data_IF_976957180204
#
_entry.id   IF_976957180204
#
_cell.length_a   1.000
_cell.length_b   1.000
_cell.length_c   1.000
_cell.angle_alpha   90.00
_cell.angle_beta   90.00
_cell.angle_gamma   90.00
#
_symmetry.space_group_name_H-M   'P 1'
#
loop_
_entity.id
_entity.type
_entity.pdbx_description
1 polymer ?
#
# COMPACT_ATOMS: atom_id res chain seq x y z
N UNK A 1 5.18 11.25 -20.71
CA UNK A 1 3.28 11.75 -20.37
C UNK A 1 2.22 11.68 -20.86
N UNK A 2 2.71 10.78 -22.31
CA UNK A 2 1.15 9.70 -22.72
C UNK A 2 0.62 8.69 -22.30
N UNK A 3 1.84 8.11 -21.75
CA UNK A 3 1.41 6.44 -21.08
C UNK A 3 1.13 6.85 -19.70
N UNK A 4 1.43 8.01 -18.98
CA UNK A 4 0.73 8.70 -17.98
C UNK A 4 -0.38 9.11 -17.37
N UNK A 5 -0.58 9.90 -18.16
CA UNK A 5 -2.31 10.26 -18.92
C UNK A 5 -3.20 8.85 -19.22
N UNK A 6 -2.41 7.72 -20.04
CA UNK A 6 -3.55 6.78 -20.62
C UNK A 6 -3.74 5.89 -19.32
N UNK A 7 -2.96 5.72 -18.19
CA UNK A 7 -2.41 4.76 -16.73
C UNK A 7 -3.71 5.71 -15.94
N UNK A 8 -3.30 6.90 -15.45
CA UNK A 8 -4.31 7.63 -15.15
C UNK A 8 -5.82 7.49 -15.12
N UNK A 9 -5.97 7.67 -16.75
CA UNK A 9 -7.49 7.62 -17.40
C UNK A 9 -8.17 6.37 -16.95
N UNK A 10 -7.02 5.22 -16.96
CA UNK A 10 -7.17 3.80 -16.59
C UNK A 10 -8.04 3.23 -15.74
N UNK A 11 -6.94 4.11 -14.45
CA UNK A 11 -7.47 3.58 -13.08
C UNK A 11 -8.37 4.45 -12.63
N UNK A 12 -8.71 6.04 -13.25
CA UNK A 12 -9.87 6.53 -12.75
C UNK A 12 -11.10 5.49 -13.08
N UNK A 13 -11.39 5.17 -14.45
CA UNK A 13 -12.27 4.48 -15.18
C UNK A 13 -12.53 2.96 -14.17
N UNK A 14 -10.97 2.16 -13.54
CA UNK A 14 -11.66 1.02 -12.96
C UNK A 14 -11.97 1.20 -11.73
N UNK A 15 -11.93 2.79 -11.00
CA UNK A 15 -11.86 2.81 -9.58
C UNK A 15 -13.46 3.89 -9.51
N UNK A 16 -13.76 4.03 -10.70
CA UNK A 16 -15.06 5.12 -10.82
C UNK A 16 -16.49 4.27 -10.30
N UNK A 17 -16.88 4.35 -9.79
CA UNK A 17 -18.41 3.52 -9.21
C UNK A 17 -19.78 4.28 -9.18
N UNK A 18 -19.77 5.20 -10.39
CA UNK A 18 -20.68 5.69 -10.57
C UNK A 18 -21.27 7.19 -9.26
N UNK A 19 -20.59 6.76 -8.55
CA UNK A 19 -21.13 7.91 -6.82
C UNK A 19 -20.03 8.98 -6.89
N UNK A 20 -21.40 10.36 -6.55
CA UNK A 20 -21.22 11.18 -5.85
C UNK A 20 -19.90 11.30 -5.40
N UNK A 21 -18.48 11.95 -5.05
CA UNK A 21 -17.37 12.37 -4.25
C UNK A 21 -17.82 12.54 -2.96
N UNK A 22 -16.90 11.56 -2.30
CA UNK A 22 -17.18 11.66 -0.99
C UNK A 22 -16.17 12.01 -0.21
N UNK A 23 -16.29 12.35 1.21
CA UNK A 23 -15.26 13.16 2.24
C UNK A 23 -14.01 12.04 2.25
N UNK A 24 -14.08 10.57 2.04
CA UNK A 24 -13.15 9.65 1.76
C UNK A 24 -12.37 9.40 0.80
N UNK A 25 -12.86 10.35 -0.73
CA UNK A 25 -11.91 10.46 -1.48
C UNK A 25 -10.95 11.38 -1.84
N UNK A 26 -11.23 12.44 -0.79
CA UNK A 26 -10.16 13.22 -0.55
C UNK A 26 -8.87 13.12 0.44
N UNK A 27 -9.61 11.59 1.03
CA UNK A 27 -8.22 11.10 2.30
C UNK A 27 -7.61 10.04 1.58
N UNK A 28 -8.17 9.59 0.50
CA UNK A 28 -7.83 8.77 -0.25
C UNK A 28 -6.53 8.86 -1.37
N UNK A 29 -7.21 10.21 -2.00
CA UNK A 29 -5.90 10.96 -2.98
C UNK A 29 -5.02 11.97 -2.35
N UNK A 30 -5.24 12.01 -1.02
CA UNK A 30 -4.13 12.55 0.07
C UNK A 30 -3.18 11.55 0.55
N UNK A 31 -3.70 10.45 0.77
CA UNK A 31 -2.19 9.22 0.91
C UNK A 31 -1.92 9.04 -0.02
N UNK A 32 -2.49 8.91 -1.77
CA UNK A 32 -1.69 8.76 -2.77
C UNK A 32 -0.50 9.41 -3.07
N UNK A 33 -0.82 11.10 -2.70
CA UNK A 33 0.55 11.90 -2.91
C UNK A 33 1.08 11.66 -1.42
N UNK A 34 0.72 11.02 -0.58
CA UNK A 34 1.94 10.98 0.63
C UNK A 34 2.50 9.33 0.14
N UNK A 35 2.27 8.53 -0.40
CA UNK A 35 2.35 7.03 -1.09
C UNK A 35 3.46 7.48 -2.51
N UNK A 36 3.36 8.79 -3.38
CA UNK A 36 4.17 9.01 -3.80
C UNK A 36 5.69 9.99 -3.71
N UNK A 37 5.56 10.52 -2.35
CA UNK A 37 6.22 11.11 -2.17
C UNK A 37 7.54 10.15 -1.55
N UNK A 38 6.74 9.14 -0.46
CA UNK A 38 7.40 7.72 -0.18
C UNK A 38 8.01 7.66 -0.97
N UNK A 39 7.93 6.72 -2.35
CA UNK A 39 8.33 6.52 -3.33
C UNK A 39 9.42 7.30 -3.98
N UNK A 40 9.13 8.38 -3.85
CA UNK A 40 10.53 8.57 -4.76
C UNK A 40 11.30 9.09 -4.00
N UNK A 41 11.39 9.55 -2.56
CA UNK A 41 12.39 9.50 -1.98
C UNK A 41 13.15 8.45 -1.13
N UNK A 42 12.18 7.14 -1.25
CA UNK A 42 12.79 5.91 -1.16
C UNK A 42 13.95 5.71 -1.93
N UNK A 43 13.36 5.60 -3.33
CA UNK A 43 13.94 5.75 -4.18
C UNK A 43 15.57 6.46 -4.56
N UNK A 44 15.66 7.69 -4.13
CA UNK A 44 16.86 8.18 -4.09
C UNK A 44 17.61 7.79 -2.50
N UNK A 45 17.31 7.37 -1.53
CA UNK A 45 18.03 6.75 0.12
C UNK A 45 18.15 5.21 -0.81
N UNK A 46 17.49 4.78 -1.40
CA UNK A 46 18.02 3.08 -1.34
C UNK A 46 18.84 3.26 -2.29
N UNK A 47 19.15 3.61 -3.50
CA UNK A 47 20.93 4.09 -3.95
C UNK A 47 21.97 4.61 -3.56
N UNK A 48 21.82 4.92 -2.12
CA UNK A 48 22.46 5.46 -1.24
C UNK A 48 23.22 4.45 0.06
N UNK A 49 21.83 3.77 0.76
CA UNK A 49 21.76 2.91 1.81
C UNK A 49 21.41 1.71 1.54
N UNK A 50 22.01 0.59 2.27
CA UNK A 50 21.77 -0.80 2.23
C UNK A 50 19.95 -1.16 2.67
N UNK A 51 19.47 -1.91 1.63
CA UNK A 51 18.09 -2.12 1.95
C UNK A 51 17.50 -2.81 3.51
N UNK A 52 18.26 -3.26 3.52
CA UNK A 52 18.06 -3.89 5.29
C UNK A 52 18.07 -2.96 6.36
N UNK A 53 18.77 -2.04 6.49
CA UNK A 53 18.77 -0.78 7.52
C UNK A 53 17.46 -0.13 7.12
N UNK A 54 17.19 0.10 5.96
CA UNK A 54 15.93 1.26 5.53
C UNK A 54 14.68 0.89 5.72
N UNK A 55 14.98 -0.29 5.49
CA UNK A 55 13.49 -1.43 5.47
C UNK A 55 13.23 -1.43 7.26
N UNK A 56 14.11 -1.75 7.94
CA UNK A 56 14.37 -2.00 9.43
C UNK A 56 13.56 -0.43 10.65
N UNK A 57 14.43 1.17 9.35
CA UNK A 57 14.23 2.07 10.25
C UNK A 57 12.75 2.22 9.69
N UNK A 58 12.31 1.76 8.41
CA UNK A 58 10.78 2.24 8.46
C UNK A 58 9.63 1.52 8.84
N UNK A 59 9.89 0.01 9.21
CA UNK A 59 9.19 -0.56 10.35
C UNK A 59 9.26 -0.20 11.78
N UNK A 60 10.57 0.22 12.02
CA UNK A 60 10.55 1.19 13.47
C UNK A 60 9.76 2.06 13.72
N UNK A 61 9.91 3.12 12.62
CA UNK A 61 9.13 4.32 12.26
C UNK A 61 7.28 4.11 12.48
N UNK A 62 6.85 3.36 11.33
CA UNK A 62 5.42 2.87 11.66
C UNK A 62 4.88 2.14 13.33
N UNK A 63 6.10 1.15 13.48
CA UNK A 63 5.64 0.64 14.57
C UNK A 63 5.44 1.67 15.86
N UNK A 64 6.21 3.13 15.77
CA UNK A 64 6.56 3.76 16.82
C UNK A 64 5.09 4.77 16.78
N UNK A 65 4.72 4.70 15.16
CA UNK A 65 3.55 5.58 15.42
C UNK A 65 2.26 4.59 15.68
N UNK A 66 2.24 3.79 15.13
CA UNK A 66 1.03 3.00 15.61
C UNK A 66 1.26 2.23 17.67
N UNK A 67 2.12 1.98 17.99
CA UNK A 67 2.29 2.40 19.66
C UNK A 67 1.71 4.10 20.16
N UNK A 68 1.98 5.02 19.52
CA UNK A 68 1.40 6.26 19.85
C UNK A 68 -0.27 6.19 19.42
N UNK A 69 -0.83 5.90 18.48
CA UNK A 69 -1.95 5.98 18.09
C UNK A 69 -2.82 4.81 19.39
N UNK A 70 -2.23 3.70 19.36
CA UNK A 70 -2.46 2.95 20.42
C UNK A 70 -2.72 3.78 21.79
N UNK A 71 -1.88 4.26 22.34
CA UNK A 71 -1.52 5.28 23.64
C UNK A 71 -2.83 6.32 23.33
N UNK A 72 -3.24 6.70 22.10
CA UNK A 72 -4.12 8.16 21.91
C UNK A 72 -5.85 7.67 22.36
N UNK A 73 -5.74 6.05 21.28
CA UNK A 73 -7.00 5.61 22.00
C UNK A 73 -7.27 5.21 23.02
N UNK A 74 -6.36 4.47 23.78
CA UNK A 74 -6.69 3.90 25.13
C UNK A 74 -6.85 4.80 26.31
N UNK A 75 -6.67 6.45 26.02
CA UNK A 75 -6.96 7.32 26.85
C UNK A 75 -8.30 7.61 26.88
N UNK A 76 -9.12 7.02 25.90
CA UNK A 76 -10.66 7.92 25.30
C UNK A 76 -11.38 7.02 25.90
N UNK A 77 -11.13 6.07 26.48
CA UNK A 77 -11.85 4.64 27.48
C UNK A 77 -12.35 3.69 26.21
N UNK A 78 -11.76 3.45 25.31
CA UNK A 78 -11.62 2.50 24.75
C UNK A 78 -10.54 1.71 25.72
N UNK A 79 -11.03 0.60 26.36
CA UNK A 79 -9.43 -0.34 27.33
C UNK A 79 -9.09 -1.21 25.79
N UNK A 80 -7.61 -1.52 26.17
CA UNK A 80 -7.09 -2.62 25.57
C UNK A 80 -8.01 -3.70 24.75
N UNK A 81 -8.57 -4.44 25.54
CA UNK A 81 -9.26 -5.38 24.93
C UNK A 81 -10.37 -5.04 23.71
N UNK A 82 -11.10 -3.70 24.11
CA UNK A 82 -11.61 -3.42 22.48
C UNK A 82 -10.71 -3.41 21.51
N UNK A 83 -9.68 -2.53 21.60
CA UNK A 83 -8.80 -2.77 20.16
C UNK A 83 -7.40 -4.25 19.60
N UNK A 84 -7.66 -4.89 20.44
CA UNK A 84 -7.06 -6.36 19.93
C UNK A 84 -7.81 -6.99 19.48
N UNK A 85 -7.94 -8.08 18.66
CA UNK A 85 -8.49 -8.98 18.26
C UNK A 85 -8.81 -9.70 19.15
N UNK A 86 -10.16 -10.36 19.22
CA UNK A 86 -10.54 -11.27 20.62
C UNK A 86 -10.74 -12.41 19.34
N UNK A 87 -10.38 -13.01 18.08
CA UNK A 87 -10.42 -14.00 17.55
C UNK A 87 -8.77 -14.56 17.36
N UNK A 88 -8.46 -15.81 17.14
CA UNK A 88 -7.15 -16.18 16.66
C UNK A 88 -6.99 -16.21 15.16
N UNK A 89 -8.11 -15.80 14.27
CA UNK A 89 -8.50 -16.29 12.88
C UNK A 89 -8.17 -14.69 12.62
N UNK A 90 -8.66 -13.73 13.30
CA UNK A 90 -8.04 -12.61 12.57
C UNK A 90 -6.61 -12.10 12.80
N UNK A 91 -5.77 -12.63 14.04
CA UNK A 91 -4.34 -12.63 14.67
C UNK A 91 -3.70 -13.01 13.08
N UNK A 92 -4.25 -14.50 13.21
CA UNK A 92 -3.80 -15.51 11.71
C UNK A 92 -3.55 -14.50 10.31
N UNK A 93 -4.66 -14.00 10.12
CA UNK A 93 -4.93 -12.64 8.73
C UNK A 93 -3.74 -11.74 9.20
N UNK A 94 -3.52 -11.04 10.18
CA UNK A 94 -3.01 -10.20 10.49
C UNK A 94 -1.66 -10.26 10.26
N UNK A 95 -1.14 -11.77 10.51
CA UNK A 95 0.49 -12.30 10.48
C UNK A 95 0.55 -12.42 8.92
N UNK A 96 -0.28 -12.91 8.36
CA UNK A 96 -0.29 -13.26 6.96
C UNK A 96 -0.08 -11.86 6.11
N UNK A 97 -0.93 -10.88 6.75
CA UNK A 97 -0.92 -9.29 5.64
C UNK A 97 0.47 -9.25 6.48
N UNK A 98 0.97 -8.96 7.45
CA UNK A 98 2.16 -8.78 7.82
C UNK A 98 3.14 -8.59 7.18
N UNK A 99 3.53 -10.39 6.96
CA UNK A 99 4.40 -11.04 6.42
C UNK A 99 4.44 -10.84 4.72
N UNK A 100 3.09 -12.04 4.59
CA UNK A 100 3.00 -12.18 3.04
C UNK A 100 2.96 -10.90 1.98
N UNK A 101 1.79 -9.79 3.10
CA UNK A 101 1.43 -8.64 1.86
C UNK A 101 2.37 -7.37 2.08
N UNK A 102 2.93 -7.30 3.00
CA UNK A 102 3.77 -6.22 3.48
C UNK A 102 5.42 -6.29 3.96
N UNK A 103 5.80 -7.09 4.76
CA UNK A 103 7.40 -7.31 5.05
C UNK A 103 7.74 -7.92 3.46
N UNK A 104 7.63 -8.74 2.87
CA UNK A 104 8.46 -10.15 2.03
C UNK A 104 8.09 -8.64 0.34
N UNK A 105 7.20 -8.06 0.21
CA UNK A 105 6.87 -7.15 -1.26
C UNK A 105 7.89 -5.77 -0.90
N UNK A 106 7.93 -5.80 0.52
CA UNK A 106 8.84 -3.91 1.12
C UNK A 106 10.10 -4.56 0.65
N UNK A 107 10.76 -6.13 1.38
CA UNK A 107 12.01 -6.34 1.02
C UNK A 107 12.08 -6.58 -0.69
N UNK A 108 11.64 -6.77 -1.21
CA UNK A 108 11.68 -7.08 -2.67
C UNK A 108 11.79 -5.61 -3.40
N UNK A 109 11.06 -4.80 -3.20
CA UNK A 109 11.16 -3.94 -3.90
C UNK A 109 12.34 -2.97 -4.17
N UNK A 110 12.63 -3.15 -2.26
CA UNK A 110 14.14 -2.06 -1.66
C UNK A 110 15.08 -3.22 -2.86
N UNK A 111 15.09 -4.34 -2.93
CA UNK A 111 16.25 -5.32 -3.66
C UNK A 111 16.10 -4.46 -4.80
N UNK A 112 14.85 -4.38 -5.95
CA UNK A 112 14.37 -4.14 -7.00
C UNK A 112 14.68 -3.19 -7.03
N UNK A 113 14.65 -1.89 -6.31
CA UNK A 113 14.71 -0.22 -6.98
C UNK A 113 16.37 -0.50 -6.86
N UNK A 114 17.18 -1.48 -6.19
CA UNK A 114 18.90 -1.42 -6.42
C UNK A 114 19.27 -1.51 -7.74
N UNK A 115 18.49 -2.15 -8.82
CA UNK A 115 19.20 -2.50 -9.62
C UNK A 115 18.25 -1.83 -11.43
N UNK A 116 17.18 -1.22 -10.66
CA UNK A 116 15.82 -1.04 -11.69
C UNK A 116 16.00 0.86 -10.76
N UNK A 117 16.13 1.61 -12.03
CA UNK A 117 15.24 3.49 -11.71
C UNK A 117 14.65 3.70 -11.32
N UNK A 118 13.91 4.33 -10.46
CA UNK A 118 12.95 4.32 -9.91
C UNK A 118 11.72 5.11 -11.50
N UNK A 119 12.00 5.37 -11.88
CA UNK A 119 11.08 5.83 -13.23
C UNK A 119 10.52 4.34 -14.24
N UNK A 120 11.26 3.58 -14.13
CA UNK A 120 11.07 2.48 -14.69
C UNK A 120 10.20 1.33 -13.76
N UNK A 121 10.60 1.20 -12.31
CA UNK A 121 9.78 0.94 -10.79
C UNK A 121 8.16 1.33 -11.26
N UNK A 122 7.97 2.67 -11.16
CA UNK A 122 6.58 3.11 -11.10
C UNK A 122 5.65 2.56 -12.09
N UNK A 123 6.61 2.19 -13.63
CA UNK A 123 5.57 1.95 -14.68
C UNK A 123 5.42 0.47 -14.14
N UNK A 124 6.15 -0.68 -13.38
CA UNK A 124 5.65 -1.73 -13.02
C UNK A 124 4.62 -1.86 -11.89
N UNK A 125 4.87 -0.54 -10.79
CA UNK A 125 3.63 -0.05 -10.34
C UNK A 125 2.07 0.03 -10.52
N UNK A 126 2.34 1.32 -11.14
CA UNK A 126 0.77 1.02 -12.51
C UNK A 126 0.80 0.16 -12.56
N UNK A 127 0.91 -0.90 -13.24
CA UNK A 127 0.58 -2.53 -13.55
C UNK A 127 -0.05 -3.47 -12.01
N UNK A 128 -0.37 -2.64 -10.89
CA UNK A 128 -0.88 -3.29 -10.12
C UNK A 128 -2.53 -3.64 -10.22
N UNK A 129 -2.82 -2.42 -10.73
CA UNK A 129 -4.45 -2.76 -10.94
C UNK A 129 -4.60 -3.66 -12.23
N UNK A 130 -4.13 -3.78 -13.00
CA UNK A 130 -4.25 -4.93 -14.07
C UNK A 130 -3.99 -6.13 -13.68
N UNK A 131 -2.94 -6.60 -12.89
CA UNK A 131 -2.79 -7.66 -11.88
C UNK A 131 -3.58 -8.14 -11.37
N UNK A 132 -4.09 -7.09 -10.27
CA UNK A 132 -5.56 -7.19 -9.83
C UNK A 132 -6.91 -7.74 -10.71
N UNK A 133 -6.88 -7.10 -11.22
CA UNK A 133 -8.10 -7.23 -12.25
C UNK A 133 -8.29 -8.69 -13.14
N UNK A 134 -6.93 -8.81 -13.49
CA UNK A 134 -6.69 -10.44 -14.02
C UNK A 134 -6.93 -11.93 -13.01
N UNK A 135 -6.27 -11.11 -12.06
CA UNK A 135 -6.26 -12.52 -10.55
C UNK A 135 -7.85 -12.33 -9.89
N UNK A 136 -8.42 -11.35 -10.02
CA UNK A 136 -9.82 -11.58 -10.40
C UNK A 136 -10.70 -12.29 -10.89
N UNK A 137 -10.54 -12.80 -11.82
CA UNK A 137 -10.89 -13.02 -13.33
C UNK A 137 -10.64 -14.66 -13.07
N UNK A 138 -9.21 -15.06 -12.70
CA UNK A 138 -9.05 -16.59 -12.73
C UNK A 138 -9.40 -17.23 -11.34
N UNK A 139 -8.85 -15.99 -10.41
CA UNK A 139 -9.17 -16.52 -9.12
C UNK A 139 -10.21 -16.88 -8.49
N UNK A 140 -10.98 -15.69 -8.93
CA UNK A 140 -12.53 -15.52 -8.14
C UNK A 140 -13.46 -15.62 -8.89
N UNK A 141 -13.23 -15.52 -10.18
CA UNK A 141 -14.29 -15.99 -11.21
C UNK A 141 -14.96 -14.39 -11.93
N UNK A 142 -14.48 -13.50 -10.99
CA UNK A 142 -15.32 -12.60 -11.59
C UNK A 142 -15.36 -11.97 -12.88
N UNK A 143 -16.44 -11.11 -13.45
CA UNK A 143 -16.25 -10.90 -15.41
C UNK A 143 -15.54 -9.56 -15.19
N UNK A 144 -14.48 -9.27 -15.88
CA UNK A 144 -14.08 -8.24 -16.00
C UNK A 144 -14.63 -7.00 -17.00
N UNK A 145 -15.74 -6.77 -16.63
CA UNK A 145 -16.58 -5.89 -17.89
C UNK A 145 -17.08 -4.86 -16.75
N UNK A 146 -17.84 -4.12 -17.76
CA UNK A 146 -18.59 -2.83 -17.19
C UNK A 146 -19.59 -2.96 -16.33
N UNK A 147 -19.57 -2.73 -15.07
CA UNK A 147 -20.65 -2.86 -14.25
C UNK A 147 -21.91 -2.05 -14.66
#
# INVERSE_FOLDING_TARGET
WAAALTAFVGTCLLCYDGSAPNEGDALCALAAVFSAVYIIRVGDFAQRFEALPLTAASFAGVSGLCLVWIAAQSGGGAGLRGLLPQSTQVWLMGVYLALGVTAVPTILQMWGQKHVPAERAVVIYAMDPVYAAVFAHFALGEDIGPQ
#
